data_IF_398682097789
#
_entry.id   IF_398682097789
#
_cell.length_a   1.000
_cell.length_b   1.000
_cell.length_c   1.000
_cell.angle_alpha   90.00
_cell.angle_beta   90.00
_cell.angle_gamma   90.00
#
_symmetry.space_group_name_H-M   'P 1'
#
loop_
_entity.id
_entity.type
_entity.pdbx_description
1 polymer ?
#
# COMPACT_ATOMS: atom_id res chain seq x y z
N UNK A 1 7.21 30.77 -3.04
CA UNK A 1 6.23 29.91 -3.24
C UNK A 1 6.31 28.58 -4.10
N UNK A 2 6.17 27.29 -3.26
CA UNK A 2 6.24 26.25 -3.83
C UNK A 2 5.78 25.50 -4.97
N UNK A 3 5.95 25.66 -6.49
CA UNK A 3 5.50 25.24 -6.99
C UNK A 3 4.64 23.36 -7.09
N UNK A 4 3.46 23.34 -6.49
CA UNK A 4 2.81 22.09 -6.56
C UNK A 4 3.00 21.14 -8.19
N UNK A 5 4.18 20.98 -8.36
CA UNK A 5 4.89 20.13 -8.43
C UNK A 5 3.88 18.12 -8.92
N UNK A 6 2.79 18.58 -9.92
CA UNK A 6 2.59 16.80 -9.98
C UNK A 6 3.17 15.55 -10.20
N UNK A 7 3.67 14.78 -8.85
CA UNK A 7 4.15 13.21 -9.76
C UNK A 7 3.26 12.31 -9.90
N UNK A 8 3.37 11.90 -11.26
CA UNK A 8 2.78 10.84 -11.80
C UNK A 8 3.26 9.39 -10.85
N UNK A 9 2.53 8.40 -10.15
CA UNK A 9 2.78 7.15 -9.91
C UNK A 9 3.89 6.27 -10.39
N UNK A 10 3.20 6.16 -11.44
CA UNK A 10 4.53 5.62 -13.34
C UNK A 10 6.01 5.94 -12.84
N UNK A 11 6.25 7.22 -12.54
CA UNK A 11 7.42 8.08 -12.70
C UNK A 11 8.17 7.48 -11.17
N UNK A 12 7.73 7.37 -10.49
CA UNK A 12 8.35 6.95 -9.10
C UNK A 12 7.86 5.19 -8.65
N UNK A 13 7.23 4.70 -9.77
CA UNK A 13 7.12 3.16 -9.47
C UNK A 13 8.36 2.47 -9.39
N UNK A 14 9.52 2.56 -10.27
CA UNK A 14 10.42 1.62 -10.02
C UNK A 14 11.15 1.95 -8.73
N UNK A 15 11.28 2.76 -7.95
CA UNK A 15 11.28 2.41 -6.61
C UNK A 15 11.04 1.99 -5.55
N UNK A 16 9.72 1.36 -5.51
CA UNK A 16 8.53 0.68 -5.11
C UNK A 16 8.09 -0.73 -4.95
N UNK A 17 8.91 -1.32 -6.26
CA UNK A 17 8.47 -2.10 -6.93
C UNK A 17 10.04 -3.33 -6.35
N UNK A 18 9.96 -4.90 -5.66
CA UNK A 18 10.70 -5.65 -5.49
C UNK A 18 10.87 -6.28 -6.32
N UNK A 19 12.51 -6.29 -6.72
CA UNK A 19 13.15 -7.04 -7.98
C UNK A 19 13.22 -8.44 -8.32
N UNK A 20 12.71 -9.04 -7.05
CA UNK A 20 12.38 -10.35 -7.13
C UNK A 20 11.05 -11.16 -7.61
N UNK A 21 10.03 -10.55 -7.51
CA UNK A 21 8.48 -10.69 -7.59
C UNK A 21 8.08 -10.29 -8.39
N UNK A 22 8.73 -8.88 -8.81
CA UNK A 22 8.10 -7.83 -9.43
C UNK A 22 7.04 -6.93 -9.33
N UNK A 23 6.43 -7.09 -7.99
CA UNK A 23 5.14 -6.68 -7.53
C UNK A 23 5.83 -5.56 -6.67
N UNK A 24 4.79 -4.95 -5.52
CA UNK A 24 5.07 -3.78 -5.05
C UNK A 24 6.22 -4.22 -3.48
N UNK A 25 6.37 -3.98 -2.87
CA UNK A 25 7.35 -4.33 -1.42
C UNK A 25 6.05 -4.38 -0.68
N UNK A 26 6.35 -5.77 -0.14
CA UNK A 26 5.43 -5.87 0.67
C UNK A 26 6.21 -6.48 2.52
N UNK A 27 5.80 -6.14 3.71
CA UNK A 27 6.97 -6.12 4.81
C UNK A 27 8.68 -5.58 4.29
N UNK A 28 8.89 -4.64 3.76
CA UNK A 28 10.34 -4.17 3.24
C UNK A 28 10.99 -4.72 3.99
N UNK A 29 12.18 -5.28 3.39
CA UNK A 29 13.69 -5.41 3.79
C UNK A 29 14.75 -4.94 3.54
N UNK A 30 16.12 -4.20 3.95
CA UNK A 30 16.78 -4.33 3.33
C UNK A 30 17.93 -4.69 3.45
N UNK A 31 19.04 -5.27 2.70
CA UNK A 31 20.08 -5.61 3.25
C UNK A 31 21.18 -4.68 3.69
N UNK A 32 22.11 -5.25 4.99
CA UNK A 32 22.85 -4.22 5.26
C UNK A 32 23.46 -3.63 4.57
N UNK A 33 24.33 -4.88 4.04
CA UNK A 33 25.70 -4.70 2.94
C UNK A 33 25.49 -3.38 2.58
N UNK A 34 24.38 -3.21 1.20
CA UNK A 34 24.05 -2.58 -0.05
C UNK A 34 22.32 -2.08 -0.23
N UNK A 35 22.14 -2.01 1.25
CA UNK A 35 20.92 -1.16 1.47
C UNK A 35 19.88 -1.58 0.27
N UNK A 36 19.62 -2.38 -0.52
CA UNK A 36 18.44 -2.77 -1.58
C UNK A 36 17.90 -3.55 -0.65
N UNK A 37 16.17 -2.93 -1.11
CA UNK A 37 15.38 -2.90 -0.32
C UNK A 37 13.96 -4.30 -1.47
N UNK A 38 13.55 -5.38 -0.70
CA UNK A 38 12.61 -6.34 -1.31
C UNK A 38 11.53 -6.80 -0.28
N UNK A 39 10.74 -7.35 -0.76
CA UNK A 39 9.97 -8.19 0.31
C UNK A 39 10.69 -8.98 1.05
N UNK A 40 10.31 -9.37 2.05
CA UNK A 40 10.63 -9.90 3.25
C UNK A 40 10.18 -11.11 3.02
N UNK A 41 9.31 -12.20 2.46
CA UNK A 41 9.83 -13.45 2.06
C UNK A 41 10.05 -13.96 0.65
N UNK A 42 10.22 -12.52 0.34
CA UNK A 42 11.34 -12.80 -1.84
C UNK A 42 12.52 -12.86 -1.00
N UNK A 43 13.09 -12.10 -0.22
CA UNK A 43 14.39 -12.12 0.00
C UNK A 43 14.74 -12.86 1.11
N UNK A 44 14.51 -13.56 2.09
CA UNK A 44 14.74 -14.95 3.08
C UNK A 44 14.53 -15.86 1.97
N UNK A 45 13.56 -16.11 1.13
CA UNK A 45 13.93 -17.85 0.47
C UNK A 45 14.93 -16.86 -0.40
N UNK A 46 15.25 -16.36 -1.47
CA UNK A 46 16.50 -15.90 -2.20
C UNK A 46 17.78 -16.59 -1.65
N UNK A 47 17.62 -15.58 -0.21
CA UNK A 47 19.27 -15.65 0.37
C UNK A 47 19.25 -17.33 0.89
N UNK A 48 18.22 -18.36 1.24
CA UNK A 48 18.29 -19.33 1.34
C UNK A 48 19.43 -20.10 -0.14
N UNK A 49 19.29 -19.86 -0.90
CA UNK A 49 19.56 -19.97 -2.12
C UNK A 49 20.82 -20.06 -3.22
N UNK A 50 20.84 -18.30 -2.63
CA UNK A 50 22.42 -17.68 -3.17
C UNK A 50 22.21 -16.70 -2.11
N UNK A 51 23.65 -16.93 -1.25
CA UNK A 51 23.99 -15.56 0.12
C UNK A 51 24.69 -14.43 -0.80
N UNK A 52 24.03 -13.92 -2.37
CA UNK A 52 24.33 -12.48 -2.84
C UNK A 52 23.24 -11.92 -3.07
N UNK A 53 23.44 -10.06 -2.85
CA UNK A 53 22.39 -9.25 -3.13
C UNK A 53 22.06 -9.83 -4.89
N UNK A 54 20.64 -9.49 -5.14
CA UNK A 54 19.67 -10.06 -6.48
C UNK A 54 20.16 -8.82 -7.50
N UNK A 55 20.47 -7.44 -7.03
CA UNK A 55 20.87 -6.27 -7.69
C UNK A 55 22.04 -6.27 -7.80
N UNK A 56 22.69 -6.03 -7.00
CA UNK A 56 24.22 -5.71 -7.09
C UNK A 56 25.28 -6.89 -7.00
N UNK A 57 25.19 -7.89 -6.41
CA UNK A 57 25.42 -9.26 -6.16
C UNK A 57 26.68 -9.24 -5.42
N UNK A 58 26.81 -8.10 -4.19
CA UNK A 58 27.27 -8.26 -3.28
C UNK A 58 27.02 -9.77 -2.41
N UNK A 59 27.82 -9.70 -1.32
CA UNK A 59 28.22 -11.08 -0.65
C UNK A 59 27.54 -10.26 0.61
N UNK A 60 26.62 -11.76 0.76
CA UNK A 60 25.76 -11.07 2.32
C UNK A 60 26.75 -12.19 3.22
N UNK A 61 26.67 -11.76 4.27
CA UNK A 61 27.04 -12.24 5.65
C UNK A 61 26.71 -13.88 5.59
N UNK A 62 27.49 -14.88 6.16
CA UNK A 62 26.92 -16.14 6.28
C UNK A 62 26.35 -16.47 7.01
N UNK A 63 25.43 -15.27 8.13
CA UNK A 63 24.16 -15.63 8.71
C UNK A 63 23.31 -14.78 8.13
N UNK A 64 22.19 -15.33 7.47
CA UNK A 64 21.31 -14.24 6.64
C UNK A 64 20.22 -13.12 7.49
N UNK A 65 19.78 -14.00 8.76
CA UNK A 65 18.88 -13.30 9.89
C UNK A 65 19.72 -12.22 10.36
N UNK A 66 21.11 -11.98 10.09
CA UNK A 66 22.48 -10.97 10.79
C UNK A 66 22.44 -9.63 9.96
N UNK A 67 21.96 -9.83 8.35
CA UNK A 67 22.30 -9.15 7.59
C UNK A 67 20.74 -8.64 6.90
N UNK A 68 20.00 -8.56 7.35
CA UNK A 68 18.39 -8.05 6.99
C UNK A 68 18.00 -7.29 7.86
N UNK A 69 17.24 -6.26 7.42
CA UNK A 69 16.59 -5.28 8.53
C UNK A 69 15.29 -4.94 7.78
N UNK A 70 14.04 -4.68 8.51
CA UNK A 70 13.06 -4.11 8.45
C UNK A 70 13.39 -3.14 7.40
N UNK A 71 12.32 -2.13 6.55
CA UNK A 71 12.57 -0.81 6.32
C UNK A 71 11.25 -0.36 6.35
N UNK A 72 10.91 -0.14 7.85
CA UNK A 72 9.80 0.59 7.80
C UNK A 72 9.49 2.14 7.16
N UNK A 73 10.29 2.37 6.92
CA UNK A 73 10.72 4.04 6.41
C UNK A 73 9.91 3.71 5.17
N UNK A 74 10.76 2.93 4.48
CA UNK A 74 10.10 2.59 3.13
C UNK A 74 8.77 1.64 2.81
N UNK A 75 8.23 1.44 3.80
CA UNK A 75 7.29 0.06 3.65
C UNK A 75 6.16 1.25 3.84
N UNK A 76 6.30 2.27 4.94
CA UNK A 76 5.37 3.22 5.07
C UNK A 76 5.22 4.25 3.62
N UNK A 77 5.97 4.50 2.85
CA UNK A 77 6.45 5.22 1.72
C UNK A 77 5.62 4.52 0.49
N UNK A 78 5.67 3.31 0.55
CA UNK A 78 4.55 2.44 -0.50
C UNK A 78 3.49 2.42 -0.52
N UNK A 79 3.02 2.06 1.13
CA UNK A 79 1.77 2.28 1.21
C UNK A 79 0.57 3.94 1.14
N UNK A 80 1.61 5.07 1.21
CA UNK A 80 1.02 5.72 1.22
C UNK A 80 0.90 6.14 0.04
N UNK A 81 2.35 6.00 -0.90
CA UNK A 81 2.17 6.52 -2.21
C UNK A 81 1.22 5.78 -3.43
N UNK A 82 1.11 4.21 -2.94
CA UNK A 82 0.15 2.94 -3.64
C UNK A 82 -1.04 3.23 -3.47
N UNK A 83 -1.85 3.81 -4.10
CA UNK A 83 -3.57 3.50 -4.20
C UNK A 83 -3.90 2.12 -3.78
N UNK A 84 -4.60 1.74 -2.68
CA UNK A 84 -5.28 0.94 -2.04
C UNK A 84 -4.62 -0.44 -1.88
N UNK A 85 -3.22 -0.14 -1.76
CA UNK A 85 -2.27 -1.14 -1.49
C UNK A 85 -2.25 -1.82 -0.06
N UNK A 86 -2.02 -0.93 0.52
CA UNK A 86 -2.59 -1.49 2.38
C UNK A 86 -3.73 -2.25 2.33
N UNK A 87 -4.87 -1.61 2.00
CA UNK A 87 -6.32 -1.87 2.53
C UNK A 87 -6.32 -4.18 1.37
N UNK A 88 -5.96 -3.76 0.39
CA UNK A 88 -5.32 -4.58 -0.34
C UNK A 88 -4.56 -6.24 0.17
N UNK A 89 -3.58 -5.54 0.73
CA UNK A 89 -2.68 -6.59 1.48
C UNK A 89 -3.49 -7.08 2.77
N UNK A 90 -4.04 -6.16 3.20
CA UNK A 90 -4.84 -6.68 5.01
C UNK A 90 -5.84 -7.54 3.97
N UNK A 91 -6.62 -7.32 3.46
CA UNK A 91 -7.70 -8.14 2.98
C UNK A 91 -7.26 -9.55 2.75
N UNK A 92 -5.99 -9.68 1.80
CA UNK A 92 -5.25 -11.02 1.68
C UNK A 92 -4.65 -11.86 3.20
N UNK A 93 -4.21 -10.69 3.87
CA UNK A 93 -3.90 -11.81 5.05
C UNK A 93 -5.31 -12.11 6.09
N UNK A 94 -6.20 -11.37 6.05
CA UNK A 94 -7.74 -11.64 6.71
C UNK A 94 -7.92 -12.76 6.32
N UNK A 95 -8.34 -12.72 4.57
CA UNK A 95 -8.30 -14.38 3.94
C UNK A 95 -7.83 -15.69 4.34
N UNK A 96 -6.48 -15.48 4.12
CA UNK A 96 -5.54 -16.69 5.18
C UNK A 96 -6.00 -17.01 6.19
N UNK A 97 -6.38 -15.93 7.12
CA UNK A 97 -6.58 -16.33 8.62
C UNK A 97 -7.99 -17.02 8.58
N UNK A 98 -8.94 -16.84 7.90
CA UNK A 98 -9.97 -17.37 7.83
C UNK A 98 -10.58 -18.68 7.23
N UNK A 99 -9.38 -18.52 6.33
CA UNK A 99 -9.39 -19.76 5.97
C UNK A 99 -8.20 -21.38 6.62
N UNK A 100 -8.05 -20.56 7.75
CA UNK A 100 -6.75 -21.23 8.67
C UNK A 100 -7.88 -21.40 9.98
N UNK A 101 -9.09 -21.20 10.48
CA UNK A 101 -9.79 -21.53 11.44
C UNK A 101 -10.92 -22.57 10.92
N UNK A 102 -10.37 -23.41 11.52
CA UNK A 102 -10.62 -24.37 12.40
C UNK A 102 -9.50 -24.14 13.76
N UNK A 103 -10.43 -23.30 15.01
CA UNK A 103 -9.67 -23.07 16.27
C UNK A 103 -9.32 -21.78 16.43
N UNK A 104 -10.20 -20.73 17.21
CA UNK A 104 -10.35 -19.63 18.01
C UNK A 104 -8.91 -18.28 17.69
N UNK A 105 -9.66 -17.10 17.31
CA UNK A 105 -9.33 -15.60 18.09
C UNK A 105 -10.61 -15.30 18.77
N UNK A 106 -10.16 -14.99 19.97
CA UNK A 106 -11.15 -14.01 20.69
C UNK A 106 -10.66 -13.10 20.60
N UNK A 107 -11.52 -11.46 20.36
CA UNK A 107 -11.36 -10.30 20.39
C UNK A 107 -10.57 -10.04 21.45
N UNK A 108 -9.36 -9.76 20.98
CA UNK A 108 -8.18 -9.09 21.57
C UNK A 108 -7.60 -7.66 20.96
N UNK A 109 -8.02 -6.95 20.83
CA UNK A 109 -7.88 -5.26 20.40
C UNK A 109 -6.55 -4.96 21.40
N UNK A 110 -5.54 -5.28 20.96
CA UNK A 110 -4.43 -5.29 21.13
C UNK A 110 -3.10 -5.43 20.54
N UNK A 111 -3.72 -5.42 19.23
CA UNK A 111 -2.57 -5.35 17.88
C UNK A 111 -2.89 -3.79 17.62
N UNK A 112 -1.75 -2.39 17.65
CA UNK A 112 -1.96 -1.12 17.07
C UNK A 112 -1.99 -1.47 15.84
N UNK A 113 -3.26 -0.90 15.79
CA UNK A 113 -3.82 -0.52 14.03
C UNK A 113 -3.55 0.48 13.72
N UNK A 114 -1.64 0.39 12.98
CA UNK A 114 -1.12 1.23 12.28
C UNK A 114 -2.43 2.07 11.20
N UNK A 115 -3.43 2.54 11.53
CA UNK A 115 -4.11 3.45 10.87
C UNK A 115 -3.20 4.05 9.75
N UNK A 116 -2.83 3.79 8.58
CA UNK A 116 -1.83 4.47 7.50
C UNK A 116 -2.49 5.50 7.04
N UNK A 117 -3.44 5.87 7.24
CA UNK A 117 -4.40 6.93 6.66
C UNK A 117 -4.57 7.33 8.45
N UNK A 118 -4.22 8.85 8.62
CA UNK A 118 -4.77 9.95 9.87
C UNK A 118 -5.88 9.98 9.67
N UNK A 119 -7.03 10.14 10.80
CA UNK A 119 -8.50 10.86 10.93
C UNK A 119 -7.87 12.54 10.33
N UNK A 120 -7.15 13.10 10.49
CA UNK A 120 -6.65 14.26 10.65
C UNK A 120 -5.86 14.33 9.22
N UNK A 121 -5.69 13.72 8.29
CA UNK A 121 -4.99 13.64 7.21
C UNK A 121 -6.03 14.22 6.06
N UNK A 122 -5.98 15.11 5.57
CA UNK A 122 -6.50 15.42 4.33
C UNK A 122 -7.23 14.99 3.53
N UNK A 123 -8.29 14.69 3.33
CA UNK A 123 -9.15 14.03 2.21
C UNK A 123 -9.71 14.88 1.41
N UNK A 124 -9.11 14.55 -0.09
CA UNK A 124 -9.70 15.05 -1.29
C UNK A 124 -11.13 14.77 -2.20
N UNK A 125 -11.88 15.85 -1.57
CA UNK A 125 -13.38 15.65 -1.75
C UNK A 125 -13.65 16.42 -2.87
N UNK A 126 -14.32 15.11 -4.69
CA UNK A 126 -14.70 16.20 -5.73
C UNK A 126 -16.26 15.52 -5.42
N UNK A 127 -17.08 16.69 -5.65
CA UNK A 127 -18.60 16.43 -5.44
C UNK A 127 -18.64 16.54 -7.56
N UNK A 128 -19.62 15.57 -7.91
CA UNK A 128 -20.02 15.31 -9.34
C UNK A 128 -21.48 15.36 -8.81
N UNK A 129 -22.29 15.99 -9.98
CA UNK A 129 -23.51 16.02 -10.64
C UNK A 129 -23.47 14.91 -11.51
N UNK A 130 -24.45 13.83 -10.93
CA UNK A 130 -24.82 12.39 -11.40
C UNK A 130 -26.29 12.60 -11.53
N UNK A 131 -27.15 11.79 -12.70
CA UNK A 131 -28.39 11.61 -12.67
C UNK A 131 -28.73 10.77 -12.17
N UNK A 132 -29.72 10.46 -11.39
CA UNK A 132 -30.68 9.25 -11.07
C UNK A 132 -31.21 8.92 -10.65
N UNK A 133 -32.28 8.19 -11.70
CA UNK A 133 -33.95 7.95 -11.63
C UNK A 133 -34.55 9.84 -11.69
N UNK A 134 -33.64 10.35 -13.12
CA UNK A 134 -34.54 11.11 -13.63
C UNK A 134 -34.19 12.58 -12.37
N UNK A 135 -33.36 12.86 -11.46
CA UNK A 135 -33.03 13.49 -10.59
C UNK A 135 -31.26 13.45 -10.47
N UNK A 136 -31.23 14.61 -10.45
CA UNK A 136 -30.29 15.30 -10.11
C UNK A 136 -29.90 15.25 -9.01
N UNK A 137 -28.70 14.64 -9.00
CA UNK A 137 -27.76 14.31 -7.14
C UNK A 137 -26.54 14.44 -7.28
N UNK A 138 -25.87 15.13 -5.72
CA UNK A 138 -24.52 15.88 -6.18
C UNK A 138 -23.67 14.10 -4.72
N UNK A 139 -23.15 13.45 -6.08
CA UNK A 139 -22.04 12.65 -5.53
C UNK A 139 -21.12 13.33 -4.61
N UNK A 140 -20.77 12.70 -3.79
CA UNK A 140 -19.71 12.76 -2.77
C UNK A 140 -18.65 12.05 -2.86
N UNK A 141 -18.03 12.17 -4.15
CA UNK A 141 -16.81 11.15 -4.36
C UNK A 141 -15.42 11.17 -3.48
N UNK A 142 -15.48 10.49 -2.08
CA UNK A 142 -14.06 10.38 -1.45
C UNK A 142 -13.03 9.19 -2.28
N UNK A 143 -11.97 10.36 -2.79
CA UNK A 143 -10.45 9.84 -2.93
C UNK A 143 -9.68 10.21 -1.92
N UNK A 144 -8.85 8.92 -0.96
CA UNK A 144 -8.11 9.18 0.11
C UNK A 144 -6.65 9.86 -0.77
N UNK A 145 -6.28 9.84 -1.91
CA UNK A 145 -5.85 10.18 -3.16
C UNK A 145 -5.58 11.38 -4.40
N UNK A 146 -6.99 11.73 -4.52
CA UNK A 146 -7.01 12.76 -5.40
C UNK A 146 -6.55 14.18 -4.54
N UNK A 147 -5.67 14.69 -5.04
CA UNK A 147 -5.63 16.29 -4.88
C UNK A 147 -5.89 17.48 -5.96
N UNK A 148 -7.24 17.57 -6.12
CA UNK A 148 -8.03 19.04 -6.70
C UNK A 148 -8.18 18.97 -8.07
N UNK A 149 -7.24 18.07 -8.89
CA UNK A 149 -7.15 18.25 -10.35
C UNK A 149 -6.96 16.95 -11.23
N UNK A 150 -6.97 15.97 -11.02
CA UNK A 150 -6.95 15.11 -11.84
C UNK A 150 -7.86 13.37 -11.25
N UNK A 151 -9.26 14.16 -10.94
CA UNK A 151 -10.54 13.01 -10.71
C UNK A 151 -11.60 12.69 -11.80
N UNK A 152 -10.58 11.85 -12.87
CA UNK A 152 -11.10 11.46 -13.84
C UNK A 152 -12.02 10.43 -13.30
N UNK A 153 -12.98 10.50 -12.46
CA UNK A 153 -13.99 9.41 -12.21
C UNK A 153 -14.69 8.85 -13.37
N UNK A 154 -14.33 7.11 -13.46
CA UNK A 154 -14.78 6.28 -14.42
C UNK A 154 -15.87 6.23 -13.58
N UNK A 155 -17.40 5.81 -14.41
CA UNK A 155 -18.72 5.75 -13.60
C UNK A 155 -18.46 4.17 -12.78
N UNK A 156 -17.66 3.46 -12.86
CA UNK A 156 -17.11 1.95 -12.25
C UNK A 156 -16.55 1.87 -10.71
N UNK A 157 -16.57 3.20 -10.59
CA UNK A 157 -15.77 3.64 -9.35
C UNK A 157 -17.05 4.15 -7.76
N UNK A 158 -18.08 4.31 -8.22
CA UNK A 158 -18.93 5.41 -7.36
C UNK A 158 -19.88 4.26 -6.31
N UNK A 159 -19.35 3.90 -4.94
CA UNK A 159 -19.80 3.45 -3.91
C UNK A 159 -21.17 3.96 -3.26
N UNK A 160 -22.60 3.72 -3.33
CA UNK A 160 -23.46 4.31 -3.26
C UNK A 160 -23.50 4.13 -1.32
N UNK A 161 -22.90 5.42 -1.31
CA UNK A 161 -22.84 5.69 0.10
C UNK A 161 -23.16 7.34 0.53
N UNK A 162 -24.40 7.34 1.24
CA UNK A 162 -25.22 8.79 1.65
C UNK A 162 -26.06 9.54 0.41
N UNK A 163 -27.19 8.58 0.01
CA UNK A 163 -28.40 9.50 -0.72
C UNK A 163 -28.66 9.89 0.99
N UNK A 164 -28.61 11.14 1.11
CA UNK A 164 -29.52 11.81 2.69
C UNK A 164 -30.45 12.81 1.64
N UNK A 165 -31.76 13.03 1.22
CA UNK A 165 -33.21 13.05 1.14
C UNK A 165 -33.15 14.72 1.79
N UNK A 166 -33.26 15.93 0.96
CA UNK A 166 -33.40 16.96 1.03
C UNK A 166 -34.96 17.04 0.67
#
# INVERSE_FOLDING_TARGET
MMEDRKLLLKDVNDFFICKICRGYLIDATALLECTHTFCRSCIVQRLQKKQKCPICEVQVNKTPVLSLRPDTIMQRLVYKIVPGLYKSELLRRKKLLNETSDMVVSDDESGSQEYYFDPEEPISISLEYIEYVGKKVVAVVLDPKCTRAQCNVSRSSVMPYLLRET
#
